data_IF_122074150968
#
_entry.id   IF_122074150968
#
_cell.length_a   1.000
_cell.length_b   1.000
_cell.length_c   1.000
_cell.angle_alpha   90.00
_cell.angle_beta   90.00
_cell.angle_gamma   90.00
#
_symmetry.space_group_name_H-M   'P 1'
#
loop_
_entity.id
_entity.type
_entity.pdbx_description
1 polymer ?
#
# COMPACT_ATOMS: atom_id res chain seq x y z
N UNK A 1 6.60 -14.34 -1.93
CA UNK A 1 5.89 -15.34 -0.60
C UNK A 1 5.01 -16.47 -1.33
N UNK A 2 5.82 -17.17 -0.69
CA UNK A 2 5.13 -18.54 -0.60
C UNK A 2 4.15 -18.97 -0.34
N UNK A 3 2.66 -19.65 -0.46
CA UNK A 3 1.71 -19.68 0.22
C UNK A 3 1.06 -20.96 0.29
N UNK A 4 0.64 -21.78 1.73
CA UNK A 4 0.54 -23.16 1.62
C UNK A 4 -0.97 -22.55 1.98
N UNK A 5 -2.12 -23.44 1.37
CA UNK A 5 -3.33 -23.06 1.41
C UNK A 5 -4.25 -24.10 1.75
N UNK A 6 -4.79 -24.45 2.73
CA UNK A 6 -5.17 -25.70 3.54
C UNK A 6 -6.88 -24.80 3.57
N UNK A 7 -7.66 -25.68 2.98
CA UNK A 7 -9.30 -25.33 2.93
C UNK A 7 -10.11 -25.91 2.36
N UNK A 8 -10.97 -26.51 3.22
CA UNK A 8 -12.39 -27.34 3.11
C UNK A 8 -13.23 -27.39 1.60
N UNK A 9 -13.50 -26.65 1.41
CA UNK A 9 -13.99 -25.36 0.17
C UNK A 9 -13.52 -25.11 -0.55
N UNK A 10 -13.99 -25.76 -1.51
CA UNK A 10 -13.16 -26.01 -3.30
C UNK A 10 -13.06 -24.62 -4.04
N UNK A 11 -14.39 -23.99 -4.08
CA UNK A 11 -14.24 -22.69 -4.64
C UNK A 11 -13.57 -21.69 -4.13
N UNK A 12 -13.67 -21.49 -2.92
CA UNK A 12 -13.28 -20.19 -2.11
C UNK A 12 -11.58 -21.06 -2.41
N UNK A 13 -10.83 -22.30 -2.09
CA UNK A 13 -9.67 -22.50 -2.69
C UNK A 13 -9.13 -21.87 -4.21
N UNK A 14 -10.05 -22.69 -4.68
CA UNK A 14 -9.39 -22.03 -6.15
C UNK A 14 -9.15 -20.45 -6.54
N UNK A 15 -10.53 -19.55 -5.91
CA UNK A 15 -9.99 -18.37 -5.82
C UNK A 15 -9.11 -18.14 -5.34
N UNK A 16 -8.64 -18.45 -4.39
CA UNK A 16 -7.33 -18.10 -3.19
C UNK A 16 -6.06 -18.12 -4.13
N UNK A 17 -6.09 -19.38 -4.36
CA UNK A 17 -4.92 -20.04 -5.63
C UNK A 17 -4.68 -18.88 -6.60
N UNK A 18 -6.05 -18.43 -7.46
CA UNK A 18 -5.86 -17.51 -8.42
C UNK A 18 -5.07 -15.84 -8.17
N UNK A 19 -6.08 -15.56 -6.83
CA UNK A 19 -5.68 -14.54 -6.18
C UNK A 19 -4.23 -14.63 -5.72
N UNK A 20 -3.72 -15.57 -5.22
CA UNK A 20 -2.25 -15.12 -4.94
C UNK A 20 -1.28 -15.40 -6.15
N UNK A 21 -1.59 -16.27 -7.26
CA UNK A 21 -0.77 -16.34 -8.05
C UNK A 21 -0.94 -14.62 -9.09
N UNK A 22 -2.13 -14.20 -9.08
CA UNK A 22 -1.90 -13.19 -9.60
C UNK A 22 -1.52 -11.62 -9.25
N UNK A 23 -1.13 -11.86 -8.14
CA UNK A 23 -1.18 -11.05 -6.96
C UNK A 23 0.80 -10.87 -6.63
N UNK A 24 1.39 -12.42 -7.60
CA UNK A 24 2.55 -12.38 -7.34
C UNK A 24 3.36 -13.20 -6.19
N UNK A 25 2.47 -14.46 -5.90
CA UNK A 25 2.85 -15.22 -4.65
C UNK A 25 2.59 -16.67 -5.43
N UNK A 26 3.42 -17.57 -5.06
CA UNK A 26 3.57 -18.66 -5.79
C UNK A 26 2.82 -20.12 -4.51
N UNK A 27 1.67 -20.58 -4.78
CA UNK A 27 1.15 -21.74 -3.75
C UNK A 27 2.30 -22.94 -3.90
N UNK A 28 2.20 -23.25 -3.05
CA UNK A 28 3.43 -24.97 -2.86
C UNK A 28 1.96 -25.25 -1.82
N UNK A 29 2.96 -26.61 -2.86
CA UNK A 29 1.93 -28.04 -2.38
C UNK A 29 1.82 -28.50 -0.85
N UNK A 30 3.50 -28.30 -0.18
CA UNK A 30 3.65 -28.71 0.96
C UNK A 30 3.99 -27.31 2.38
N UNK A 31 3.59 -27.79 2.94
CA UNK A 31 3.40 -26.53 4.17
C UNK A 31 5.17 -26.48 4.65
N UNK A 32 6.03 -27.15 4.62
CA UNK A 32 7.16 -26.63 5.02
C UNK A 32 7.63 -25.84 4.05
N UNK A 33 7.30 -25.98 2.86
CA UNK A 33 7.87 -24.93 1.75
C UNK A 33 7.49 -23.40 1.66
N UNK A 34 6.69 -22.87 2.69
CA UNK A 34 5.86 -21.82 2.94
C UNK A 34 5.87 -20.68 4.05
N UNK A 35 5.97 -19.24 3.42
CA UNK A 35 6.08 -18.31 4.40
C UNK A 35 5.19 -17.81 4.99
N UNK A 36 3.54 -18.36 4.40
CA UNK A 36 2.72 -17.36 4.91
C UNK A 36 1.78 -19.10 4.69
N UNK A 37 0.62 -19.06 5.78
CA UNK A 37 -0.55 -19.87 5.58
C UNK A 37 -1.53 -19.12 5.90
N UNK A 38 -2.20 -20.07 4.91
CA UNK A 38 -3.80 -19.47 4.60
C UNK A 38 -5.22 -20.82 5.13
N UNK A 39 -6.16 -20.29 5.69
CA UNK A 39 -6.89 -21.96 5.85
C UNK A 39 -7.52 -20.98 7.31
N UNK A 40 -9.00 -22.52 7.73
CA UNK A 40 -10.00 -22.35 8.96
C UNK A 40 -9.09 -21.94 10.05
N UNK A 41 -8.26 -22.29 10.18
CA UNK A 41 -7.58 -22.32 11.84
C UNK A 41 -6.00 -21.60 11.99
N UNK A 42 -5.49 -21.29 13.13
CA UNK A 42 -4.45 -20.35 13.15
C UNK A 42 -3.00 -21.48 12.99
N UNK A 43 -2.26 -21.36 11.99
CA UNK A 43 -1.06 -22.18 12.08
C UNK A 43 -0.22 -21.40 13.29
N UNK A 44 0.39 -22.70 13.74
CA UNK A 44 1.32 -22.62 15.41
C UNK A 44 2.53 -21.62 15.05
N UNK A 45 3.48 -21.86 13.62
CA UNK A 45 4.76 -21.59 13.40
C UNK A 45 4.12 -20.73 12.10
N UNK A 46 3.50 -20.36 11.34
CA UNK A 46 3.17 -19.69 10.28
C UNK A 46 2.48 -18.44 10.69
N UNK A 47 2.65 -17.28 9.89
CA UNK A 47 1.56 -16.02 9.95
C UNK A 47 0.60 -16.57 8.83
N UNK A 48 -0.92 -16.37 9.58
CA UNK A 48 -1.82 -17.06 8.97
C UNK A 48 -2.87 -15.80 8.63
N UNK A 49 -3.09 -15.71 7.29
CA UNK A 49 -4.57 -15.60 6.66
C UNK A 49 -5.49 -16.51 7.36
N UNK A 50 -6.54 -15.82 8.15
CA UNK A 50 -7.89 -17.01 8.77
C UNK A 50 -8.89 -16.75 7.49
N UNK A 51 -9.59 -17.64 6.79
CA UNK A 51 -10.68 -17.94 6.20
C UNK A 51 -11.78 -18.22 7.13
N UNK A 52 -12.64 -16.97 7.57
CA UNK A 52 -13.68 -17.39 8.88
C UNK A 52 -14.61 -16.17 8.55
N UNK A 53 -15.88 -17.18 9.19
CA UNK A 53 -16.98 -15.63 8.98
C UNK A 53 -17.05 -14.30 10.45
N UNK A 54 -15.92 -15.00 11.33
CA UNK A 54 -16.39 -14.26 12.23
C UNK A 54 -14.74 -14.03 12.80
N UNK A 55 -14.92 -13.05 13.48
CA UNK A 55 -13.07 -12.42 13.46
C UNK A 55 -12.89 -13.19 14.90
N UNK A 56 -11.58 -14.27 15.09
CA UNK A 56 -11.47 -14.62 16.28
C UNK A 56 -11.43 -13.70 17.62
N UNK A 57 -11.83 -14.24 18.63
CA UNK A 57 -10.74 -13.29 19.97
C UNK A 57 -9.78 -12.90 20.25
N UNK A 58 -8.79 -13.80 19.92
CA UNK A 58 -6.99 -14.18 19.80
C UNK A 58 -6.65 -13.94 18.41
N UNK A 59 -6.37 -13.07 18.13
CA UNK A 59 -5.35 -12.84 16.82
C UNK A 59 -3.89 -13.14 17.08
N UNK A 60 -3.65 -13.54 17.71
CA UNK A 60 -1.84 -14.53 18.03
C UNK A 60 -1.24 -15.01 16.69
N UNK A 61 -0.58 -14.33 15.81
CA UNK A 61 -0.24 -15.10 14.66
C UNK A 61 -1.01 -14.86 13.55
N UNK A 62 -2.05 -13.87 13.38
CA UNK A 62 -3.23 -13.77 12.72
C UNK A 62 -2.46 -12.64 11.67
N UNK A 63 -2.42 -12.67 10.29
CA UNK A 63 -2.15 -11.92 9.43
C UNK A 63 -3.42 -10.54 9.07
N UNK A 64 -4.35 -11.34 8.69
CA UNK A 64 -5.58 -11.01 8.22
C UNK A 64 -6.57 -11.89 8.08
N UNK A 65 -8.06 -11.39 8.43
CA UNK A 65 -9.27 -12.47 8.28
C UNK A 65 -9.62 -12.31 7.41
N UNK A 66 -10.32 -13.12 6.25
CA UNK A 66 -11.06 -12.95 4.71
C UNK A 66 -11.88 -13.85 5.31
N UNK A 67 -13.27 -13.42 4.86
CA UNK A 67 -14.35 -13.87 4.50
C UNK A 67 -14.42 -14.85 3.51
N UNK A 68 -15.42 -16.03 3.79
CA UNK A 68 -15.24 -17.35 2.67
C UNK A 68 -16.82 -16.51 1.61
N UNK A 69 -16.76 -17.52 0.60
CA UNK A 69 -17.27 -17.76 -0.66
C UNK A 69 -17.70 -15.69 -1.28
N UNK A 70 -16.48 -15.49 -1.32
CA UNK A 70 -16.02 -14.09 -1.65
C UNK A 70 -15.82 -14.06 -3.76
N UNK A 71 -15.95 -12.92 -3.73
CA UNK A 71 -15.46 -12.71 -5.46
C UNK A 71 -14.37 -13.00 -5.84
N UNK A 72 -13.50 -13.11 -6.82
CA UNK A 72 -11.93 -13.18 -7.00
C UNK A 72 -11.64 -11.93 -7.10
N UNK A 73 -11.96 -11.00 -7.18
CA UNK A 73 -11.69 -9.53 -6.93
C UNK A 73 -11.36 -9.39 -5.13
N UNK A 74 -11.77 -9.65 -4.70
CA UNK A 74 -12.22 -9.21 -2.83
C UNK A 74 -11.09 -10.21 -2.43
N UNK A 75 -10.36 -11.38 -2.80
CA UNK A 75 -9.65 -11.91 -2.76
C UNK A 75 -8.03 -11.65 -3.56
N UNK A 76 -8.49 -10.96 -5.03
CA UNK A 76 -7.18 -10.42 -5.51
C UNK A 76 -6.71 -8.81 -4.68
N UNK A 77 -7.93 -8.18 -4.09
CA UNK A 77 -7.61 -6.91 -3.43
C UNK A 77 -6.69 -7.42 -1.82
N UNK A 78 -7.14 -8.30 -1.63
CA UNK A 78 -6.35 -8.71 -0.13
C UNK A 78 -5.43 -9.08 -0.11
N UNK A 79 -4.87 -10.35 -1.29
CA UNK A 79 -4.08 -10.28 -1.20
C UNK A 79 -2.54 -9.75 -2.03
N UNK A 80 -3.01 -8.64 -2.50
CA UNK A 80 -2.25 -7.13 -2.92
C UNK A 80 -1.83 -6.87 -1.39
N UNK A 81 -2.52 -6.07 -0.94
CA UNK A 81 -2.44 -5.70 0.51
C UNK A 81 -1.50 -6.43 1.51
N UNK A 82 -1.71 -7.75 1.65
CA UNK A 82 -1.07 -9.50 2.48
C UNK A 82 0.56 -9.21 1.56
N UNK A 83 0.35 -9.08 0.36
CA UNK A 83 1.66 -8.87 -0.25
C UNK A 83 2.41 -7.45 0.11
N UNK A 84 1.86 -6.90 -0.26
CA UNK A 84 2.46 -5.63 0.60
C UNK A 84 3.06 -5.32 2.27
N UNK A 85 1.84 -6.06 2.50
CA UNK A 85 2.65 -5.55 3.75
C UNK A 85 3.56 -6.87 4.34
N UNK A 86 3.26 -7.93 3.55
CA UNK A 86 4.63 -8.95 3.90
C UNK A 86 5.82 -8.76 3.33
N UNK A 87 6.18 -8.25 1.88
CA UNK A 87 7.11 -7.85 1.07
C UNK A 87 7.54 -6.90 1.60
N UNK A 88 7.43 -5.73 2.57
CA UNK A 88 7.98 -5.02 2.98
C UNK A 88 8.27 -4.98 4.80
N UNK A 89 8.11 -6.12 5.34
CA UNK A 89 8.06 -6.66 6.65
C UNK A 89 8.06 -5.77 7.42
N UNK A 90 7.22 -4.46 7.34
CA UNK A 90 7.46 -3.16 8.03
C UNK A 90 5.99 -2.03 7.81
N UNK A 91 5.32 -1.96 8.71
CA UNK A 91 4.36 -1.07 8.42
C UNK A 91 4.68 0.34 7.73
N UNK A 92 3.81 0.91 7.07
CA UNK A 92 3.96 2.26 6.27
C UNK A 92 4.78 3.23 7.78
N UNK A 93 4.57 3.32 8.80
CA UNK A 93 4.94 4.15 9.81
C UNK A 93 6.36 3.80 10.13
N UNK A 94 6.55 2.41 10.38
CA UNK A 94 7.81 1.24 11.09
C UNK A 94 9.15 1.96 9.92
N UNK A 95 8.43 2.15 8.23
CA UNK A 95 9.49 1.74 7.23
C UNK A 95 9.82 3.20 7.06
N UNK A 96 8.82 4.45 7.50
CA UNK A 96 8.89 5.64 7.27
C UNK A 96 9.73 6.24 8.62
N UNK A 97 10.13 5.33 9.35
CA UNK A 97 10.62 5.66 10.64
C UNK A 97 12.26 4.85 10.12
N UNK A 98 12.14 4.41 10.06
CA UNK A 98 13.67 3.52 9.33
C UNK A 98 14.18 4.35 8.56
N UNK A 99 13.53 4.96 7.29
CA UNK A 99 13.99 5.63 6.05
C UNK A 99 14.44 6.90 6.75
N UNK A 100 13.32 7.56 7.97
CA UNK A 100 13.80 9.06 8.33
C UNK A 100 15.29 8.72 9.51
N UNK A 101 15.47 7.58 10.30
CA UNK A 101 16.84 7.36 11.03
C UNK A 101 17.85 6.93 9.96
N UNK A 102 17.60 6.37 8.89
CA UNK A 102 18.73 6.20 7.93
C UNK A 102 18.71 7.64 7.35
N UNK A 103 18.00 8.26 6.84
CA UNK A 103 18.46 9.85 6.23
C UNK A 103 18.94 10.66 7.25
N UNK A 104 18.62 10.50 8.42
CA UNK A 104 19.53 11.76 9.45
C UNK A 104 20.98 10.46 9.49
N UNK A 105 21.17 9.87 9.84
CA UNK A 105 22.59 8.93 9.95
C UNK A 105 23.25 8.71 8.85
N UNK A 106 22.98 8.50 7.28
CA UNK A 106 23.77 8.65 6.23
C UNK A 106 23.47 10.50 5.97
N UNK A 107 22.74 11.69 6.28
CA UNK A 107 22.83 12.51 5.78
C UNK A 107 22.48 12.81 4.46
N UNK A 108 21.07 12.08 4.03
CA UNK A 108 20.73 12.20 2.61
C UNK A 108 19.09 12.71 2.75
N UNK A 109 18.95 13.32 2.07
CA UNK A 109 17.67 14.12 2.15
C UNK A 109 16.56 13.12 1.63
N UNK A 110 15.52 13.23 2.15
CA UNK A 110 14.16 12.22 2.41
C UNK A 110 13.18 13.20 1.61
N UNK A 111 12.12 12.97 0.97
CA UNK A 111 10.78 13.72 0.91
C UNK A 111 10.05 12.65 0.73
N UNK A 112 9.02 12.95 1.47
CA UNK A 112 7.51 11.98 1.74
C UNK A 112 6.52 12.67 0.60
N UNK A 113 5.70 12.09 -0.21
CA UNK A 113 4.30 12.58 -0.71
C UNK A 113 3.39 11.99 -0.23
N UNK A 114 2.24 12.76 -0.01
CA UNK A 114 0.96 12.46 -0.15
C UNK A 114 -0.37 12.48 -1.52
N UNK A 115 -0.50 11.51 -2.01
CA UNK A 115 -1.73 11.88 -2.96
C UNK A 115 -2.95 11.64 -2.96
N UNK A 116 -4.05 12.20 -2.81
CA UNK A 116 -5.18 12.26 -1.91
C UNK A 116 -6.22 11.97 -3.65
N UNK A 117 -6.63 11.26 -3.47
CA UNK A 117 -8.18 10.79 -4.52
C UNK A 117 -9.63 11.79 -4.27
N UNK A 118 -9.94 12.88 -4.71
CA UNK A 118 -10.88 13.43 -4.19
C UNK A 118 -12.44 12.49 -4.64
N UNK A 119 -12.46 12.37 -6.14
CA UNK A 119 -13.33 11.25 -6.42
C UNK A 119 -12.77 9.79 -6.54
N UNK A 120 -12.87 9.37 -5.25
CA UNK A 120 -12.41 8.18 -5.29
C UNK A 120 -13.03 7.05 -5.79
N UNK A 121 -12.49 6.50 -6.74
CA UNK A 121 -12.99 5.05 -7.18
C UNK A 121 -11.38 4.12 -7.18
N UNK A 122 -12.16 2.41 -6.94
CA UNK A 122 -10.90 2.10 -6.84
C UNK A 122 -9.89 1.66 -8.10
N UNK A 123 -10.75 1.74 -8.84
CA UNK A 123 -10.00 1.69 -10.44
C UNK A 123 -9.26 2.85 -10.47
N UNK A 124 -9.84 4.16 -10.39
CA UNK A 124 -8.74 4.82 -10.13
C UNK A 124 -7.20 5.29 -9.72
N UNK A 125 -7.94 4.13 -7.95
CA UNK A 125 -6.54 4.46 -6.98
C UNK A 125 -5.66 3.59 -7.78
N UNK A 126 -6.07 1.91 -8.50
CA UNK A 126 -5.08 1.31 -9.35
C UNK A 126 -4.40 1.67 -10.39
N UNK A 127 -5.05 2.50 -11.17
CA UNK A 127 -4.95 3.24 -11.93
C UNK A 127 -3.58 4.09 -12.33
N UNK A 128 -3.91 5.22 -11.11
CA UNK A 128 -2.87 5.99 -10.70
C UNK A 128 -2.17 5.71 -9.65
N UNK A 129 -1.96 4.24 -9.07
CA UNK A 129 -0.72 3.81 -8.25
C UNK A 129 0.49 3.55 -9.29
N UNK A 130 -0.12 2.77 -10.64
CA UNK A 130 0.88 2.27 -11.53
C UNK A 130 1.35 3.64 -12.44
N UNK A 131 0.36 4.85 -12.61
CA UNK A 131 1.03 5.83 -12.83
C UNK A 131 2.15 5.74 -11.68
N UNK A 132 2.11 6.51 -10.28
CA UNK A 132 3.10 6.49 -9.40
C UNK A 132 4.46 5.41 -9.76
N UNK A 133 4.21 4.05 -9.73
CA UNK A 133 5.14 2.64 -9.77
C UNK A 133 5.53 3.02 -11.45
N UNK A 134 5.66 3.66 -12.29
CA UNK A 134 6.45 4.07 -13.51
C UNK A 134 7.14 4.97 -13.50
N UNK A 135 6.76 5.74 -12.32
CA UNK A 135 7.64 7.57 -12.64
C UNK A 135 9.00 6.75 -11.09
N UNK A 136 8.21 5.87 -10.43
CA UNK A 136 9.32 5.58 -9.45
C UNK A 136 10.49 5.10 -9.64
N UNK A 137 11.60 5.39 -9.02
CA UNK A 137 12.68 4.77 -8.85
C UNK A 137 12.51 3.25 -8.22
N UNK A 138 13.74 2.55 -8.32
CA UNK A 138 13.90 1.18 -7.25
C UNK A 138 13.80 1.52 -6.20
N UNK A 139 14.88 2.65 -5.15
CA UNK A 139 14.26 3.08 -4.39
C UNK A 139 13.27 3.69 -3.33
N UNK A 140 12.74 4.39 -4.33
CA UNK A 140 11.23 4.83 -3.78
C UNK A 140 10.36 3.77 -3.45
N UNK A 141 9.68 4.25 -2.52
CA UNK A 141 8.17 3.30 -1.71
C UNK A 141 7.03 3.76 -1.95
N UNK A 142 6.31 3.22 -2.55
CA UNK A 142 4.55 3.39 -2.57
C UNK A 142 3.98 2.53 -2.09
N UNK A 143 3.12 3.12 -1.20
CA UNK A 143 1.91 2.64 0.09
C UNK A 143 0.55 3.18 -0.54
N UNK A 144 -0.88 2.11 -0.36
CA UNK A 144 -1.67 1.98 -0.38
C UNK A 144 -2.15 2.88 1.08
N UNK A 145 -3.08 3.79 1.33
CA UNK A 145 -3.55 3.93 2.51
C UNK A 145 -4.47 5.05 1.80
N UNK A 146 -5.93 4.36 2.81
CA UNK A 146 -7.23 4.74 3.10
C UNK A 146 -7.31 5.28 1.20
N UNK A 147 -7.67 6.25 0.74
CA UNK A 147 -7.84 6.97 -0.69
C UNK A 147 -6.73 7.85 -1.09
N UNK A 148 -5.55 7.11 -0.86
CA UNK A 148 -4.36 7.94 -0.82
C UNK A 148 -3.13 6.50 -0.99
N UNK A 149 -2.17 7.53 -2.00
CA UNK A 149 -1.19 7.38 -2.40
C UNK A 149 0.09 7.95 -2.11
N UNK A 150 1.07 6.93 -0.90
CA UNK A 150 2.17 7.50 -0.05
C UNK A 150 3.37 7.43 -0.83
N UNK A 151 4.26 8.01 -1.28
CA UNK A 151 5.55 8.08 -1.74
C UNK A 151 6.63 8.25 -0.93
N UNK A 152 7.16 7.47 0.03
CA UNK A 152 8.84 7.73 0.41
C UNK A 152 9.67 7.51 -0.45
N UNK A 153 10.45 8.75 -0.64
CA UNK A 153 11.43 8.94 -1.53
C UNK A 153 13.06 9.43 -1.46
N UNK A 154 13.86 8.23 -1.07
CA UNK A 154 14.88 8.45 -0.52
C UNK A 154 16.03 8.81 -1.85
N UNK A 155 17.30 9.90 -1.03
CA UNK A 155 18.02 10.68 -1.62
C UNK A 155 17.49 11.60 -2.60
N UNK A 156 15.62 12.26 -2.67
CA UNK A 156 14.76 12.60 -2.99
C UNK A 156 14.79 14.32 -2.04
N UNK A 157 15.62 15.76 -2.63
CA UNK A 157 14.99 16.94 -2.39
C UNK A 157 13.85 17.11 -2.25
N UNK A 158 13.57 18.15 -2.00
CA UNK A 158 12.11 18.81 -2.35
C UNK A 158 11.68 18.86 -3.54
N UNK A 159 12.91 20.03 -4.12
CA UNK A 159 12.42 20.22 -5.54
C UNK A 159 12.37 18.90 -6.79
N UNK A 160 13.16 17.94 -6.23
CA UNK A 160 12.83 16.52 -6.92
C UNK A 160 11.48 16.39 -6.56
N UNK A 161 11.14 16.37 -5.46
CA UNK A 161 9.77 15.44 -4.95
C UNK A 161 8.72 16.05 -5.89
N UNK A 162 8.58 18.01 -5.66
CA UNK A 162 8.06 18.75 -6.41
C UNK A 162 7.78 17.94 -7.86
N UNK A 163 9.15 17.93 -8.45
CA UNK A 163 9.17 17.27 -9.77
C UNK A 163 8.62 16.05 -10.00
N UNK A 164 8.83 14.86 -9.18
CA UNK A 164 7.75 13.74 -9.45
C UNK A 164 6.44 14.07 -9.25
N UNK A 165 6.24 14.60 -8.04
CA UNK A 165 4.09 15.60 -7.76
C UNK A 165 3.38 15.45 -9.35
N UNK A 166 4.51 16.83 -10.00
CA UNK A 166 3.82 17.24 -11.09
C UNK A 166 4.52 16.17 -12.15
N UNK A 167 4.70 15.20 -12.71
CA UNK A 167 4.90 14.26 -13.32
C UNK A 167 3.73 13.52 -13.44
N UNK A 168 3.84 12.65 -12.05
CA UNK A 168 2.59 12.14 -11.59
C UNK A 168 1.05 12.45 -11.76
N UNK A 169 1.17 14.35 -11.55
CA UNK A 169 -0.36 14.87 -11.39
C UNK A 169 -1.00 15.49 -13.20
N UNK A 170 0.45 15.46 -14.42
CA UNK A 170 0.37 15.63 -15.46
C UNK A 170 -0.17 14.14 -16.32
N UNK A 171 0.50 12.80 -16.06
CA UNK A 171 -0.01 11.56 -16.37
C UNK A 171 -1.21 11.11 -15.57
N UNK A 172 -1.57 11.58 -14.60
CA UNK A 172 -2.79 10.99 -14.22
C UNK A 172 -4.07 11.66 -14.61
N UNK A 173 -3.82 13.15 -15.60
CA UNK A 173 -4.90 13.48 -16.40
C UNK A 173 -5.48 12.81 -17.99
N UNK A 174 -4.50 11.57 -17.81
CA UNK A 174 -4.56 11.09 -19.02
C UNK A 174 -5.24 9.65 -18.62
N UNK A 175 -5.56 9.40 -17.57
CA UNK A 175 -6.46 8.26 -16.87
C UNK A 175 -7.77 8.54 -17.05
N UNK A 176 -8.30 7.71 -17.62
CA UNK A 176 -9.90 7.81 -18.01
C UNK A 176 -10.17 6.80 -17.40
N UNK A 177 -11.63 6.50 -16.86
CA UNK A 177 -12.03 5.42 -16.66
C UNK A 177 -13.68 6.23 -16.39
N UNK A 178 -14.56 5.36 -17.58
CA UNK A 178 -16.52 5.48 -17.25
C UNK A 178 -16.19 6.94 -17.42
N UNK A 179 -15.45 7.44 -18.45
CA UNK A 179 -15.67 8.44 -19.42
C UNK A 179 -15.31 9.91 -18.23
N UNK A 180 -14.62 9.46 -17.17
CA UNK A 180 -14.37 10.53 -16.05
C UNK A 180 -12.64 10.46 -15.96
N UNK A 181 -12.15 11.67 -15.27
CA UNK A 181 -10.65 11.42 -14.86
C UNK A 181 -10.35 11.29 -12.80
N UNK A 182 -9.12 11.34 -12.51
CA UNK A 182 -9.02 11.04 -11.60
C UNK A 182 -8.57 12.68 -11.39
N UNK A 183 -9.22 12.94 -10.14
CA UNK A 183 -9.01 14.28 -8.93
C UNK A 183 -8.01 14.27 -8.56
N UNK A 184 -6.75 14.47 -8.29
CA UNK A 184 -5.75 14.07 -6.94
C UNK A 184 -4.99 15.53 -6.69
N UNK A 185 -4.90 15.25 -5.30
CA UNK A 185 -4.52 16.43 -4.50
C UNK A 185 -3.13 15.78 -4.08
N UNK A 186 -1.86 16.59 -4.26
CA UNK A 186 -0.71 15.75 -3.78
C UNK A 186 -0.16 16.93 -2.93
N UNK A 187 0.48 16.18 -1.56
CA UNK A 187 0.96 17.21 -0.74
C UNK A 187 2.78 16.60 -0.53
N UNK A 188 3.05 17.53 -0.24
CA UNK A 188 4.94 17.20 -0.31
C UNK A 188 5.60 17.47 0.69
N UNK A 189 6.12 16.77 1.56
CA UNK A 189 7.43 17.59 2.91
C UNK A 189 8.71 16.89 2.52
N UNK A 190 10.06 17.42 2.93
CA UNK A 190 11.03 17.07 3.20
C UNK A 190 11.11 16.61 4.47
N UNK A 191 11.32 15.91 5.08
CA UNK A 191 11.95 14.81 6.51
C UNK A 191 12.68 16.38 6.91
N UNK A 192 12.66 16.50 7.87
CA UNK A 192 13.23 16.97 9.00
C UNK A 192 13.83 16.98 9.88
N UNK A 193 14.83 16.62 10.93
CA UNK A 193 15.41 16.50 12.32
C UNK A 193 14.65 16.03 13.21
N UNK A 194 13.25 16.71 13.37
CA UNK A 194 12.60 16.83 14.56
C UNK A 194 11.28 15.88 13.87
N UNK A 195 11.09 15.45 12.82
CA UNK A 195 9.99 14.57 12.34
C UNK A 195 9.91 12.97 12.78
N UNK A 196 8.68 12.84 13.28
CA UNK A 196 8.37 11.49 13.48
C UNK A 196 7.07 10.42 12.20
N UNK A 197 6.89 9.82 11.70
CA UNK A 197 6.30 9.06 11.01
C UNK A 197 4.88 9.69 10.87
N UNK A 198 3.97 9.41 12.26
CA UNK A 198 2.98 9.67 12.85
C UNK A 198 2.75 11.14 12.51
N UNK A 199 3.28 11.95 13.21
CA UNK A 199 3.55 13.52 12.76
C UNK A 199 3.23 14.05 11.70
N UNK A 200 4.25 13.61 10.56
CA UNK A 200 4.45 13.73 8.98
C UNK A 200 3.61 13.55 7.95
N UNK A 201 3.01 12.44 8.47
CA UNK A 201 1.66 11.86 7.94
C UNK A 201 0.50 12.61 8.03
N UNK A 202 0.02 12.66 9.60
CA UNK A 202 -0.72 13.71 9.62
C UNK A 202 -0.32 15.04 9.05
N UNK A 203 0.53 16.17 9.23
CA UNK A 203 0.76 17.29 8.69
C UNK A 203 1.27 16.97 7.00
N UNK A 204 1.20 15.87 6.40
CA UNK A 204 0.08 16.11 5.02
C UNK A 204 -0.72 15.54 4.73
N UNK A 205 -1.80 15.02 5.86
CA UNK A 205 -3.12 15.02 5.36
C UNK A 205 -3.84 15.93 5.65
N UNK A 206 -3.30 16.86 6.64
CA UNK A 206 -3.75 18.32 7.03
C UNK A 206 -3.80 19.05 6.20
N UNK A 207 -2.99 19.27 5.38
CA UNK A 207 -2.24 19.62 4.26
C UNK A 207 -3.39 19.83 3.26
N UNK A 208 -3.24 18.85 3.02
CA UNK A 208 -4.35 17.74 1.67
C UNK A 208 -6.08 18.57 2.16
N UNK A 209 -6.60 18.46 3.31
CA UNK A 209 -7.22 18.87 3.48
C UNK A 209 -7.53 20.91 3.76
N UNK A 210 -6.90 21.37 3.75
CA UNK A 210 -6.81 22.89 3.87
C UNK A 210 -6.53 22.73 1.80
N UNK A 211 -5.82 22.21 1.46
CA UNK A 211 -5.43 22.41 -0.20
C UNK A 211 -7.21 21.83 -1.18
N UNK A 212 -7.88 21.46 -0.62
CA UNK A 212 -9.03 20.83 -1.17
C UNK A 212 -10.11 22.64 -0.85
N UNK A 213 -9.76 23.12 0.23
CA UNK A 213 -10.55 24.02 0.78
C UNK A 213 -10.12 25.43 -0.21
N UNK A 214 -9.30 25.30 -0.61
CA UNK A 214 -8.11 26.41 -1.55
C UNK A 214 -8.36 26.09 -3.03
N UNK A 215 -8.67 24.86 -3.21
CA UNK A 215 -8.55 24.49 -4.79
C UNK A 215 -7.18 24.57 -5.59
N UNK A 216 -6.40 24.46 -4.81
CA UNK A 216 -4.91 23.90 -5.28
C UNK A 216 -4.90 22.19 -4.99
N UNK A 217 -3.62 21.80 -6.20
CA UNK A 217 -3.26 20.63 -6.37
C UNK A 217 -2.19 20.04 -5.85
N UNK A 218 -1.10 20.79 -5.72
CA UNK A 218 0.22 20.55 -5.44
C UNK A 218 0.49 21.59 -3.86
N UNK A 219 0.52 20.93 -3.17
CA UNK A 219 0.89 21.49 -1.80
C UNK A 219 1.75 21.44 -1.29
N UNK A 220 2.70 22.08 -0.49
CA UNK A 220 4.13 22.13 0.52
C UNK A 220 3.60 21.92 1.99
N UNK A 221 4.07 20.86 2.46
CA UNK A 221 4.17 20.86 4.18
C UNK A 221 5.33 21.29 4.68
#
# INVERSE_FOLDING_TARGET
>A
MRVYVELSDKDTFEKLCSAISLSGGVVVARQIDADLFVGEKIHSFLGTVLIANEVPEDLTGVIDVLLPSRSLEYYLLKFRMIFYSLAYGVSLEDFLNEEIYKSHRYNFPLSVLMARLMNFDVHFLQRIYNVFKTQARESDKLFVHDSSIIGVLPYTDLEGAKVFAKRVLRRSRTVNYSGKTPELVISVAQVSRDDEAFDLLGKLKFIIERAIQTGQRIVLA
#
